data_IF_097528498658
#
_entry.id   IF_097528498658
#
_cell.length_a   1.000
_cell.length_b   1.000
_cell.length_c   1.000
_cell.angle_alpha   90.00
_cell.angle_beta   90.00
_cell.angle_gamma   90.00
#
_symmetry.space_group_name_H-M   'P 1'
#
loop_
_entity.id
_entity.type
_entity.pdbx_description
1 polymer ?
#
# COMPACT_ATOMS: atom_id res chain seq x y z
N UNK A 1 10.90 4.76 31.85
CA UNK A 1 11.76 4.18 30.37
C UNK A 1 12.15 5.14 29.62
N UNK A 2 13.68 5.25 29.32
CA UNK A 2 14.16 6.80 28.89
C UNK A 2 13.76 6.77 27.56
N UNK A 3 13.38 8.06 27.17
CA UNK A 3 12.86 9.22 26.02
C UNK A 3 13.42 8.59 24.68
N UNK A 4 14.74 8.00 25.08
CA UNK A 4 15.95 7.82 23.48
C UNK A 4 16.16 6.64 24.02
N UNK A 5 15.29 5.46 24.24
CA UNK A 5 15.50 4.02 23.74
C UNK A 5 14.73 3.94 22.08
N UNK A 6 15.84 3.38 21.12
CA UNK A 6 15.58 2.85 20.20
C UNK A 6 14.41 2.03 20.17
N UNK A 7 14.58 0.85 20.61
CA UNK A 7 13.50 -0.30 20.99
C UNK A 7 12.28 -0.25 21.52
N UNK A 8 12.33 1.49 22.15
CA UNK A 8 10.69 1.20 23.47
C UNK A 8 9.76 0.53 22.82
N UNK A 9 9.26 1.04 21.63
CA UNK A 9 8.21 0.59 20.80
C UNK A 9 8.20 -0.89 20.95
N UNK A 10 9.11 -1.94 20.32
CA UNK A 10 9.35 -3.30 20.40
C UNK A 10 8.80 -3.89 21.44
N UNK A 11 9.24 -3.50 22.62
CA UNK A 11 9.00 -4.08 24.07
C UNK A 11 7.22 -4.38 24.02
N UNK A 12 6.48 -3.89 23.20
CA UNK A 12 5.22 -4.21 23.56
C UNK A 12 5.00 -5.42 22.70
N UNK A 13 4.42 -6.25 22.93
CA UNK A 13 4.33 -7.50 22.31
C UNK A 13 2.96 -7.55 21.44
N UNK A 14 1.96 -6.52 21.14
CA UNK A 14 0.80 -6.32 20.24
C UNK A 14 1.47 -5.37 19.42
N UNK A 15 2.70 -4.41 19.85
CA UNK A 15 2.91 -3.94 18.38
C UNK A 15 3.94 -4.65 17.74
N UNK A 16 4.70 -5.38 18.09
CA UNK A 16 5.46 -6.47 17.34
C UNK A 16 4.72 -7.32 16.52
N UNK A 17 3.44 -7.46 16.97
CA UNK A 17 2.53 -8.24 16.36
C UNK A 17 1.79 -6.77 14.49
N UNK A 18 1.25 -5.68 15.87
CA UNK A 18 0.93 -4.97 14.73
C UNK A 18 2.19 -4.78 13.27
N UNK A 19 3.45 -4.68 13.72
CA UNK A 19 4.46 -4.63 12.91
C UNK A 19 4.32 -5.51 11.76
N UNK A 20 3.89 -6.91 12.24
CA UNK A 20 4.11 -8.21 11.34
C UNK A 20 2.79 -8.08 10.32
N UNK A 21 1.91 -7.28 10.87
CA UNK A 21 0.26 -7.33 10.02
C UNK A 21 0.64 -6.13 9.12
N UNK A 22 1.67 -5.17 9.57
CA UNK A 22 1.77 -3.87 8.57
C UNK A 22 2.74 -4.79 7.51
N UNK A 23 3.68 -5.29 8.35
CA UNK A 23 4.69 -6.11 6.79
C UNK A 23 3.97 -7.19 6.16
N UNK A 24 2.97 -7.63 6.10
CA UNK A 24 2.44 -8.79 5.54
C UNK A 24 1.66 -8.48 4.75
N UNK A 25 1.06 -7.19 4.76
CA UNK A 25 0.20 -6.18 4.00
C UNK A 25 0.19 -5.31 3.00
N UNK A 26 1.75 -4.97 3.53
CA UNK A 26 1.87 -3.94 2.32
C UNK A 26 2.69 -4.52 1.79
N UNK A 27 3.55 -6.04 1.78
CA UNK A 27 4.36 -6.80 1.22
C UNK A 27 3.52 -7.21 0.32
N UNK A 28 1.89 -7.86 0.62
CA UNK A 28 1.15 -8.60 -0.30
C UNK A 28 0.65 -7.03 -1.39
N UNK A 29 -0.04 -6.46 -1.15
CA UNK A 29 -0.04 -5.04 -1.52
C UNK A 29 0.48 -4.77 -2.84
N UNK A 30 1.80 -4.93 -2.26
CA UNK A 30 2.93 -4.20 -3.65
C UNK A 30 3.18 -5.19 -4.69
N UNK A 31 3.33 -6.44 -3.69
CA UNK A 31 3.60 -7.44 -4.98
C UNK A 31 2.52 -7.71 -5.75
N UNK A 32 1.33 -7.50 -5.16
CA UNK A 32 0.00 -8.38 -6.06
C UNK A 32 0.01 -7.03 -7.17
N UNK A 33 0.21 -6.15 -6.63
CA UNK A 33 -0.05 -4.40 -7.58
C UNK A 33 1.20 -5.17 -9.13
N UNK A 34 2.25 -5.61 -8.95
CA UNK A 34 3.58 -5.70 -9.71
C UNK A 34 3.23 -7.05 -10.67
N UNK A 35 2.17 -7.76 -9.86
CA UNK A 35 1.89 -9.56 -10.65
C UNK A 35 0.75 -8.75 -11.64
N UNK A 36 -0.32 -8.03 -10.88
CA UNK A 36 -1.45 -7.79 -11.73
C UNK A 36 -0.90 -6.86 -13.14
N UNK A 37 0.03 -6.18 -13.04
CA UNK A 37 0.70 -5.33 -14.20
C UNK A 37 0.97 -6.08 -14.89
N UNK A 38 2.16 -7.17 -14.54
CA UNK A 38 2.86 -8.36 -15.29
C UNK A 38 1.92 -9.35 -16.12
N UNK A 39 0.84 -9.80 -15.72
CA UNK A 39 -0.41 -10.67 -16.09
C UNK A 39 -1.36 -10.04 -17.46
N UNK A 40 -1.67 -8.52 -16.93
CA UNK A 40 -2.53 -7.91 -17.55
C UNK A 40 -2.06 -7.44 -19.25
N UNK A 41 -0.22 -7.00 -18.83
CA UNK A 41 -0.07 -6.71 -20.14
C UNK A 41 0.36 -8.36 -20.84
N UNK A 42 1.03 -9.17 -20.15
CA UNK A 42 1.19 -10.77 -20.81
C UNK A 42 0.03 -11.41 -21.97
N UNK A 43 -0.98 -10.29 -21.17
CA UNK A 43 -2.14 -11.35 -21.74
C UNK A 43 -2.78 -10.39 -23.10
N UNK A 44 -3.04 -8.88 -23.02
CA UNK A 44 -3.28 -8.21 -23.59
C UNK A 44 -2.36 -7.42 -24.79
N UNK A 45 -0.89 -7.30 -24.09
CA UNK A 45 0.15 -6.72 -25.35
C UNK A 45 -0.40 -5.16 -25.38
N UNK A 46 -1.16 -4.73 -24.55
CA UNK A 46 -1.81 -3.46 -24.96
C UNK A 46 -1.67 -2.55 -23.81
N UNK A 47 -0.59 -1.68 -24.23
CA UNK A 47 -0.03 -0.49 -23.18
C UNK A 47 -1.70 0.39 -22.07
N UNK A 48 -2.51 0.55 -22.81
CA UNK A 48 -3.59 1.17 -22.55
C UNK A 48 -4.20 0.16 -21.57
N UNK A 49 -4.04 -1.03 -21.26
CA UNK A 49 -5.13 -1.93 -20.17
C UNK A 49 -4.07 -1.68 -18.87
N UNK A 50 -3.00 -1.18 -19.19
CA UNK A 50 -2.03 -0.86 -17.68
C UNK A 50 -2.31 0.13 -16.79
N UNK A 51 -2.89 1.50 -18.16
CA UNK A 51 -3.53 2.51 -17.72
C UNK A 51 -4.98 2.35 -16.82
N UNK A 52 -5.53 1.43 -17.38
CA UNK A 52 -6.92 1.41 -16.84
C UNK A 52 -6.80 1.01 -15.70
N UNK A 53 -5.86 -0.32 -15.30
CA UNK A 53 -5.26 -0.73 -14.02
C UNK A 53 -5.05 -0.05 -12.86
N UNK A 54 -4.15 0.71 -12.99
CA UNK A 54 -4.19 1.97 -12.62
C UNK A 54 -5.04 2.87 -12.06
N UNK A 55 -5.86 3.29 -13.11
CA UNK A 55 -7.35 4.10 -12.77
C UNK A 55 -8.28 2.98 -12.09
N UNK A 56 -8.31 1.78 -12.40
CA UNK A 56 -9.35 1.19 -11.30
C UNK A 56 -8.93 0.91 -9.97
N UNK A 57 -7.81 1.38 -9.65
CA UNK A 57 -7.48 1.37 -8.29
C UNK A 57 -6.95 2.77 -7.59
N UNK A 58 -7.08 3.86 -8.07
CA UNK A 58 -6.72 5.02 -7.99
C UNK A 58 -8.42 5.83 -7.59
N UNK A 59 -9.19 5.65 -8.72
CA UNK A 59 -10.44 6.35 -8.83
C UNK A 59 -11.25 5.88 -7.32
N UNK A 60 -11.30 4.78 -6.91
CA UNK A 60 -12.42 4.71 -5.83
C UNK A 60 -11.19 5.02 -4.63
N UNK A 61 -10.12 4.99 -4.11
CA UNK A 61 -9.38 4.66 -3.84
C UNK A 61 -9.40 6.23 -3.34
N UNK A 62 -8.96 7.10 -4.04
CA UNK A 62 -9.06 8.82 -4.33
C UNK A 62 -10.07 9.40 -3.70
N UNK A 63 -11.36 8.80 -4.74
CA UNK A 63 -13.29 8.85 -4.19
C UNK A 63 -13.99 8.45 -2.99
N UNK A 64 -13.12 7.56 -2.20
CA UNK A 64 -13.53 7.04 -1.27
C UNK A 64 -13.02 7.43 0.27
N UNK A 65 -11.12 8.41 0.19
CA UNK A 65 -10.57 8.99 0.80
C UNK A 65 -10.94 9.64 1.85
N UNK A 66 -11.72 10.17 1.43
CA UNK A 66 -13.00 11.96 2.50
C UNK A 66 -13.50 10.78 3.04
N UNK A 67 -14.04 10.28 2.70
CA UNK A 67 -15.63 9.54 3.89
C UNK A 67 -14.77 8.29 4.60
N UNK A 68 -13.87 7.81 3.77
CA UNK A 68 -12.68 6.97 4.93
C UNK A 68 -12.53 7.40 6.33
N UNK A 69 -11.66 8.59 5.94
CA UNK A 69 -11.14 9.09 7.45
C UNK A 69 -12.20 9.14 8.43
N UNK A 70 -13.49 9.92 7.65
CA UNK A 70 -14.37 9.99 8.60
C UNK A 70 -15.38 8.72 9.48
N UNK A 71 -15.18 7.85 8.69
CA UNK A 71 -15.73 6.06 9.36
C UNK A 71 -14.44 5.67 10.24
N UNK A 72 -13.43 5.61 9.59
CA UNK A 72 -12.32 4.86 10.61
C UNK A 72 -12.25 5.79 12.13
N UNK A 73 -12.81 7.28 11.97
CA UNK A 73 -13.06 8.09 13.59
C UNK A 73 -14.08 7.28 14.43
N UNK A 74 -15.20 7.22 13.51
CA UNK A 74 -16.52 6.82 14.31
C UNK A 74 -16.13 4.94 14.41
N UNK A 75 -15.11 4.52 13.71
CA UNK A 75 -15.72 2.64 13.82
C UNK A 75 -14.04 2.18 14.77
N UNK A 76 -14.64 1.17 15.47
CA UNK A 76 -13.23 0.39 16.52
C UNK A 76 -12.06 -0.14 15.49
N UNK A 77 -10.84 0.21 15.52
CA UNK A 77 -9.95 0.27 14.66
C UNK A 77 -9.65 -1.06 14.48
N UNK A 78 -9.36 -1.96 15.35
CA UNK A 78 -8.85 -3.30 15.05
C UNK A 78 -10.00 -4.06 14.07
N UNK A 79 -11.46 -3.86 14.52
CA UNK A 79 -12.36 -4.60 13.44
C UNK A 79 -12.25 -4.36 12.42
N UNK A 80 -12.26 -2.74 12.16
CA UNK A 80 -12.44 -1.73 11.00
C UNK A 80 -11.09 -2.87 10.03
N UNK A 81 -9.61 -2.73 10.61
CA UNK A 81 -8.89 -3.44 9.79
C UNK A 81 -9.06 -4.77 9.64
N UNK A 82 -9.24 -5.48 10.42
CA UNK A 82 -10.14 -6.91 10.20
C UNK A 82 -10.72 -6.87 8.60
N UNK A 83 -12.11 -6.35 8.98
CA UNK A 83 -12.90 -6.01 7.65
C UNK A 83 -11.50 -5.72 6.31
N UNK A 84 -11.00 -4.59 6.24
CA UNK A 84 -10.04 -4.18 5.10
C UNK A 84 -9.32 -5.41 4.77
N UNK A 85 -8.49 -6.03 5.86
CA UNK A 85 -7.98 -7.46 5.36
C UNK A 85 -8.32 -8.37 4.94
N UNK A 86 -9.39 -8.83 5.47
CA UNK A 86 -10.41 -10.03 4.37
C UNK A 86 -10.93 -9.73 3.42
N UNK A 87 -11.59 -8.61 2.94
CA UNK A 87 -11.91 -7.58 1.75
C UNK A 87 -10.56 -8.10 1.24
N UNK A 88 -9.43 -7.44 1.21
CA UNK A 88 -8.14 -7.87 0.67
C UNK A 88 -7.89 -9.40 -0.08
N UNK A 89 -7.94 -10.22 1.10
CA UNK A 89 -8.31 -11.49 1.22
C UNK A 89 -8.83 -12.29 -0.05
N UNK A 90 -10.43 -11.94 0.35
CA UNK A 90 -11.37 -12.17 -0.55
C UNK A 90 -10.71 -12.06 -2.11
N UNK A 91 -10.16 -10.37 -2.50
CA UNK A 91 -10.04 -10.01 -3.70
C UNK A 91 -8.65 -10.76 -4.34
N UNK A 92 -7.43 -11.09 -3.49
CA UNK A 92 -6.14 -11.68 -4.15
C UNK A 92 -6.66 -13.41 -4.18
N UNK A 93 -7.90 -13.71 -3.50
CA UNK A 93 -7.85 -14.79 -3.79
C UNK A 93 -8.82 -14.72 -5.34
N UNK A 94 -9.41 -14.09 -5.14
CA UNK A 94 -10.73 -13.78 -7.05
C UNK A 94 -9.03 -13.85 -7.96
N UNK A 95 -8.06 -12.71 -7.76
CA UNK A 95 -7.17 -12.90 -8.69
C UNK A 95 -6.40 -14.26 -8.88
N UNK A 96 -6.18 -14.50 -8.14
CA UNK A 96 -5.66 -15.91 -7.79
C UNK A 96 -6.39 -17.04 -8.72
N UNK A 97 -7.76 -16.70 -8.46
CA UNK A 97 -8.66 -17.63 -9.51
C UNK A 97 -9.14 -17.65 -10.82
N UNK A 98 -8.94 -16.40 -11.14
CA UNK A 98 -8.25 -15.37 -12.63
C UNK A 98 -7.44 -15.71 -13.00
N UNK A 99 -6.07 -16.08 -12.06
CA UNK A 99 -4.59 -16.33 -12.79
C UNK A 99 -4.23 -17.78 -13.08
N UNK A 100 -5.29 -19.07 -13.02
CA UNK A 100 -5.46 -20.24 -13.03
C UNK A 100 -5.14 -20.35 -14.59
N UNK A 101 -4.03 -21.30 -15.56
CA UNK A 101 -4.36 -21.61 -16.56
C UNK A 101 -5.24 -22.16 -17.02
N UNK A 102 -6.48 -23.01 -16.31
CA UNK A 102 -7.42 -23.77 -16.73
C UNK A 102 -8.55 -21.67 -17.15
N UNK A 103 -8.32 -21.06 -16.09
CA UNK A 103 -9.41 -19.91 -16.52
C UNK A 103 -9.06 -19.04 -17.84
N UNK A 104 -7.68 -18.85 -17.89
CA UNK A 104 -7.12 -17.98 -19.15
C UNK A 104 -7.53 -19.24 -20.35
N UNK A 105 -7.47 -20.38 -20.66
CA UNK A 105 -7.59 -21.14 -21.72
C UNK A 105 -9.05 -21.18 -22.08
N UNK A 106 -10.25 -21.17 -20.77
CA UNK A 106 -11.84 -21.01 -21.28
C UNK A 106 -12.29 -20.01 -21.34
N UNK A 107 -11.93 -18.97 -20.85
CA UNK A 107 -12.31 -17.76 -21.12
C UNK A 107 -11.80 -16.99 -22.23
N UNK A 108 -12.91 -15.95 -22.64
CA UNK A 108 -12.00 -14.76 -23.65
C UNK A 108 -11.39 -13.66 -22.94
N UNK A 109 -10.41 -13.36 -22.93
CA UNK A 109 -9.33 -12.19 -22.80
C UNK A 109 -9.88 -11.49 -22.29
N UNK A 110 -11.09 -10.76 -22.75
CA UNK A 110 -11.93 -9.25 -22.79
C UNK A 110 -12.25 -10.04 -21.28
N UNK A 111 -13.12 -10.95 -21.06
CA UNK A 111 -13.78 -11.36 -20.01
C UNK A 111 -13.06 -11.84 -18.48
N UNK A 112 -11.74 -12.03 -18.96
CA UNK A 112 -10.71 -12.09 -18.07
C UNK A 112 -9.86 -10.50 -17.52
N UNK A 113 -9.97 -9.88 -18.16
CA UNK A 113 -9.37 -8.26 -17.99
C UNK A 113 -10.38 -7.44 -17.49
N UNK A 114 -11.77 -7.99 -17.70
CA UNK A 114 -12.96 -7.04 -16.99
C UNK A 114 -13.18 -7.81 -15.50
N UNK A 115 -12.88 -9.21 -15.63
CA UNK A 115 -12.51 -9.67 -14.07
C UNK A 115 -11.26 -8.95 -13.18
N UNK A 116 -10.24 -8.74 -13.72
CA UNK A 116 -9.03 -8.13 -13.35
C UNK A 116 -9.51 -6.79 -12.74
N UNK A 117 -10.15 -5.86 -13.65
CA UNK A 117 -10.46 -4.37 -13.45
C UNK A 117 -11.57 -4.31 -11.95
N UNK A 118 -12.24 -5.35 -12.47
CA UNK A 118 -13.49 -5.08 -11.08
C UNK A 118 -12.90 -5.47 -9.50
N UNK A 119 -12.09 -6.46 -9.53
CA UNK A 119 -11.22 -6.70 -8.43
C UNK A 119 -10.22 -5.75 -8.12
N UNK A 120 -9.45 -5.35 -9.10
CA UNK A 120 -8.74 -3.71 -8.49
C UNK A 120 -9.50 -2.76 -8.03
N UNK A 121 -10.76 -2.65 -8.83
CA UNK A 121 -11.49 -1.52 -8.50
C UNK A 121 -12.05 -1.78 -6.58
N UNK A 122 -12.45 -2.60 -6.78
CA UNK A 122 -12.35 -3.05 -5.03
C UNK A 122 -11.91 -3.15 -4.43
N UNK A 123 -10.33 -3.75 -4.29
CA UNK A 123 -8.99 -3.49 -3.62
C UNK A 123 -8.76 -1.78 -3.82
N UNK A 124 -8.91 -0.69 -4.42
CA UNK A 124 -9.06 0.57 -4.21
C UNK A 124 -9.66 0.77 -3.45
N UNK A 125 -11.24 0.68 -3.25
CA UNK A 125 -12.08 0.73 -1.78
C UNK A 125 -11.48 0.25 -0.42
N UNK A 126 -11.03 -1.11 -0.68
CA UNK A 126 -10.50 -1.64 0.53
C UNK A 126 -9.11 -0.78 1.19
N UNK A 127 -8.07 -0.21 0.11
CA UNK A 127 -6.88 0.62 0.12
C UNK A 127 -7.71 2.10 1.11
N UNK A 128 -8.50 2.57 0.99
CA UNK A 128 -8.99 4.25 1.40
C UNK A 128 -8.91 3.60 2.37
N UNK A 129 -9.16 3.04 3.06
CA UNK A 129 -9.69 2.65 4.67
C UNK A 129 -8.32 1.82 5.69
N UNK A 130 -7.31 1.52 4.92
CA UNK A 130 -6.38 0.86 5.06
C UNK A 130 -5.55 1.65 5.88
N UNK A 131 -4.90 3.08 4.59
CA UNK A 131 -3.65 3.79 5.54
C UNK A 131 -4.81 4.47 7.09
N UNK A 132 -5.75 5.58 6.72
CA UNK A 132 -6.39 6.17 8.46
C UNK A 132 -6.20 4.90 9.17
N UNK A 133 -7.05 3.89 8.87
CA UNK A 133 -7.23 2.93 10.00
C UNK A 133 -5.99 2.41 11.01
N UNK A 134 -4.92 2.27 9.91
CA UNK A 134 -3.31 2.16 10.62
C UNK A 134 -2.43 3.07 11.06
N UNK A 135 -2.60 4.14 11.08
CA UNK A 135 -2.22 5.39 11.71
C UNK A 135 -2.78 5.40 13.16
N UNK A 136 -4.12 5.42 12.35
CA UNK A 136 -5.33 5.69 14.17
C UNK A 136 -4.88 4.47 15.27
N UNK A 137 -4.58 3.20 14.46
CA UNK A 137 -4.53 2.01 15.34
C UNK A 137 -3.30 2.25 15.97
N UNK A 138 -1.96 2.53 15.20
CA UNK A 138 -0.66 2.82 16.23
C UNK A 138 -0.95 3.84 17.83
N UNK A 139 -1.76 4.82 17.18
CA UNK A 139 -1.84 5.52 18.72
C UNK A 139 -2.48 4.73 20.11
N UNK A 140 -3.01 3.57 19.56
CA UNK A 140 -3.97 2.93 20.68
C UNK A 140 -3.00 2.25 21.04
N UNK A 141 -2.12 1.45 20.39
CA UNK A 141 -1.44 0.22 20.85
C UNK A 141 -0.23 0.31 21.77
N UNK A 142 0.20 2.05 21.92
CA UNK A 142 1.32 1.90 22.34
C UNK A 142 1.30 3.65 23.35
N UNK A 143 1.69 3.69 24.52
CA UNK A 143 1.82 4.86 25.53
C UNK A 143 2.20 6.54 24.10
N UNK A 144 1.57 7.51 24.37
CA UNK A 144 1.64 8.73 23.79
C UNK A 144 3.02 9.15 23.75
N UNK A 145 3.81 8.66 24.82
CA UNK A 145 5.70 9.24 25.36
C UNK A 145 6.20 8.70 24.24
N UNK A 146 5.86 7.15 23.74
CA UNK A 146 6.86 6.65 22.58
C UNK A 146 6.30 5.92 21.41
N UNK A 147 4.81 7.05 21.47
CA UNK A 147 4.41 7.19 19.57
C UNK A 147 5.35 7.56 18.86
N UNK A 148 6.53 8.54 18.75
CA UNK A 148 7.09 9.09 17.79
C UNK A 148 8.10 7.74 17.27
N UNK A 149 8.80 6.47 18.66
CA UNK A 149 9.46 5.89 17.87
C UNK A 149 8.47 4.60 17.54
N UNK A 150 7.48 4.87 17.50
CA UNK A 150 6.53 3.57 16.89
C UNK A 150 6.01 3.75 15.59
N UNK A 151 6.28 5.17 15.69
CA UNK A 151 5.86 5.93 14.18
C UNK A 151 7.15 5.54 13.34
N UNK A 152 8.59 5.75 13.46
CA UNK A 152 9.48 5.64 13.21
C UNK A 152 9.72 4.08 12.59
N UNK A 153 9.20 3.01 13.79
CA UNK A 153 9.22 1.65 13.51
C UNK A 153 8.35 1.11 12.33
N UNK A 154 7.31 1.72 12.36
CA UNK A 154 5.71 1.03 11.79
C UNK A 154 6.47 2.28 9.92
N UNK A 155 6.93 3.35 9.78
CA UNK A 155 7.49 3.79 8.78
C UNK A 155 8.55 3.27 8.48
N UNK A 156 9.58 2.67 8.57
CA UNK A 156 10.52 1.66 8.47
C UNK A 156 9.85 -0.02 8.18
N UNK A 157 9.01 -0.20 8.41
CA UNK A 157 8.37 -1.89 8.19
C UNK A 157 7.62 -1.66 6.80
N UNK A 158 6.81 -0.33 6.75
CA UNK A 158 6.14 0.01 5.46
C UNK A 158 7.19 0.14 4.47
N UNK A 159 8.02 0.67 4.67
CA UNK A 159 9.32 0.89 3.68
C UNK A 159 10.08 -0.32 2.93
N UNK A 160 10.74 -1.16 3.99
CA UNK A 160 10.77 -2.30 3.66
C UNK A 160 10.12 -3.54 2.67
N UNK A 161 8.94 -3.61 3.38
CA UNK A 161 7.22 -4.20 2.53
C UNK A 161 7.82 -3.58 1.34
N UNK A 162 7.23 -2.59 1.38
CA UNK A 162 7.24 -1.46 -0.13
C UNK A 162 8.56 -2.28 -1.68
N UNK A 163 9.64 -2.12 -0.79
CA UNK A 163 11.11 -2.38 -1.25
C UNK A 163 10.40 -3.91 -1.48
N UNK A 164 10.36 -4.72 -0.55
CA UNK A 164 11.12 -5.97 -0.74
C UNK A 164 9.29 -6.73 -1.54
N UNK A 165 8.22 -6.23 -1.89
CA UNK A 165 7.29 -6.52 -2.61
C UNK A 165 7.29 -6.74 -3.86
N UNK A 166 8.08 -5.78 -4.44
CA UNK A 166 8.20 -5.22 -6.16
C UNK A 166 9.20 -6.44 -6.31
N UNK A 167 10.26 -6.21 -6.12
CA UNK A 167 11.74 -6.59 -6.03
C UNK A 167 10.65 -8.21 -5.80
N UNK A 168 10.65 -9.19 -4.93
CA UNK A 168 10.24 -10.32 -5.02
C UNK A 168 9.34 -11.00 -6.18
N UNK A 169 8.25 -9.74 -6.77
CA UNK A 169 7.26 -10.05 -7.70
C UNK A 169 8.12 -10.87 -8.41
N UNK A 170 8.90 -9.81 -9.30
CA UNK A 170 9.43 -10.55 -10.25
C UNK A 170 10.08 -11.66 -10.45
N UNK A 171 10.78 -11.95 -9.24
CA UNK A 171 11.26 -13.40 -9.45
C UNK A 171 10.55 -14.25 -9.21
N UNK A 172 9.59 -13.99 -8.45
CA UNK A 172 8.13 -15.38 -7.90
C UNK A 172 8.25 -15.59 -9.19
N UNK A 173 7.42 -14.82 -9.96
CA UNK A 173 6.79 -14.92 -11.73
C UNK A 173 7.99 -15.80 -12.27
N UNK A 174 8.73 -16.01 -12.46
CA UNK A 174 9.50 -16.32 -13.30
C UNK A 174 9.69 -17.63 -12.86
N UNK A 175 10.01 -17.77 -11.48
CA UNK A 175 10.37 -19.54 -10.59
C UNK A 175 9.30 -20.26 -10.64
N UNK A 176 7.85 -19.49 -9.90
CA UNK A 176 6.48 -20.33 -9.88
C UNK A 176 5.56 -19.90 -10.66
N UNK A 177 5.75 -18.98 -11.57
CA UNK A 177 4.34 -18.34 -12.15
C UNK A 177 3.67 -17.14 -11.54
N UNK A 178 2.76 -16.77 -12.15
CA UNK A 178 1.56 -15.74 -11.56
C UNK A 178 0.77 -16.61 -10.54
N UNK A 179 0.05 -17.46 -11.30
CA UNK A 179 -0.89 -17.63 -10.23
C UNK A 179 -0.19 -18.19 -8.73
N UNK A 180 0.57 -19.16 -8.84
CA UNK A 180 1.55 -19.39 -7.91
C UNK A 180 1.80 -18.09 -7.03
N UNK A 181 2.61 -16.94 -7.79
CA UNK A 181 2.83 -15.83 -6.92
C UNK A 181 1.69 -14.86 -6.07
N UNK A 182 0.38 -15.21 -7.01
CA UNK A 182 -0.80 -14.41 -6.35
C UNK A 182 -1.26 -15.26 -5.22
N UNK A 183 -0.82 -17.12 -5.16
CA UNK A 183 -1.29 -17.96 -3.81
C UNK A 183 -0.64 -17.64 -2.93
N UNK A 184 0.62 -17.05 -3.31
CA UNK A 184 1.88 -16.36 -2.04
C UNK A 184 1.35 -14.99 -1.24
N UNK A 185 0.44 -14.24 -2.49
CA UNK A 185 -0.14 -12.83 -2.12
C UNK A 185 -1.34 -13.14 -0.86
N UNK A 186 -1.51 -14.37 -1.65
CA UNK A 186 -3.53 -14.89 -0.63
C UNK A 186 -2.92 -15.32 0.80
N UNK A 187 -1.39 -15.78 0.87
CA UNK A 187 -0.94 -16.40 2.12
C UNK A 187 -0.80 -15.31 2.73
N UNK A 188 0.27 -14.52 2.59
CA UNK A 188 0.08 -13.27 3.57
C UNK A 188 -0.81 -11.81 3.47
N UNK A 189 -1.69 -12.13 3.27
CA UNK A 189 -2.85 -11.64 3.35
C UNK A 189 -3.63 -12.32 4.81
N UNK A 190 -3.40 -13.85 4.44
CA UNK A 190 -4.07 -14.45 5.80
C UNK A 190 -3.22 -14.44 6.75
N UNK A 191 -2.06 -14.68 6.78
CA UNK A 191 -0.98 -14.30 7.91
C UNK A 191 -1.39 -13.03 8.79
N UNK A 192 -1.58 -11.91 7.81
CA UNK A 192 -1.52 -10.48 8.41
C UNK A 192 -3.63 -11.05 8.79
N UNK A 193 -4.29 -11.51 8.64
CA UNK A 193 -5.69 -11.60 9.05
C UNK A 193 -5.46 -12.33 10.38
N UNK A 194 -4.70 -13.19 10.28
CA UNK A 194 -4.48 -14.34 11.38
C UNK A 194 -3.74 -13.38 13.12
N UNK A 195 -2.84 -13.24 12.73
CA UNK A 195 -1.73 -12.30 13.29
C UNK A 195 -2.75 -11.22 13.99
N UNK A 196 -3.33 -10.53 12.97
CA UNK A 196 -4.60 -9.75 13.87
C UNK A 196 -5.78 -9.88 15.07
N UNK A 197 -5.84 -11.29 15.33
CA UNK A 197 -6.75 -11.71 16.42
C UNK A 197 -6.03 -11.59 17.59
N UNK A 198 -4.64 -11.69 17.38
CA UNK A 198 -3.76 -11.59 18.63
C UNK A 198 -3.71 -10.00 19.63
N UNK A 199 -4.25 -9.08 18.57
CA UNK A 199 -4.54 -7.59 18.98
C UNK A 199 -5.79 -7.52 19.61
N UNK A 200 -5.53 -6.59 20.84
CA UNK A 200 -7.05 -6.75 21.88
C UNK A 200 -7.74 -5.92 21.25
N UNK A 201 -9.05 -5.69 21.01
CA UNK A 201 -10.39 -4.14 21.30
C UNK A 201 -9.47 -2.98 21.62
N UNK A 202 -9.90 -2.38 20.53
CA UNK A 202 -9.54 -0.61 21.27
C UNK A 202 -10.92 0.26 21.41
N UNK A 203 -10.43 1.20 22.39
CA UNK A 203 -11.75 1.86 22.51
C UNK A 203 -11.54 3.18 21.08
N UNK A 204 -13.21 3.44 21.60
CA UNK A 204 -13.07 4.69 20.64
C UNK A 204 -13.29 5.89 20.92
N UNK A 205 -12.07 6.62 20.37
CA UNK A 205 -11.76 7.61 21.98
C UNK A 205 -12.27 9.19 21.00
N UNK A 206 -13.26 8.65 19.50
CA UNK A 206 -13.60 10.75 18.79
C UNK A 206 -15.12 10.85 19.86
N UNK A 207 -14.44 12.04 20.04
CA UNK A 207 -15.39 13.08 21.09
C UNK A 207 -16.50 13.27 19.78
N UNK A 208 -16.70 13.41 18.70
CA UNK A 208 -17.32 13.70 17.29
C UNK A 208 -17.88 12.94 17.37
N UNK A 209 -18.59 11.78 18.03
CA UNK A 209 -19.30 10.43 17.29
C UNK A 209 -20.28 10.98 17.31
N UNK A 210 -21.04 10.52 15.87
CA UNK A 210 -22.35 11.23 15.11
C UNK A 210 -22.45 12.52 14.25
N UNK A 211 -21.06 12.96 14.17
CA UNK A 211 -21.25 14.41 13.70
C UNK A 211 -21.26 14.32 11.90
N UNK A 212 -22.19 14.93 11.02
CA UNK A 212 -22.54 14.41 9.95
C UNK A 212 -20.97 14.16 9.15
N UNK A 213 -21.17 13.28 7.80
CA UNK A 213 -20.53 13.25 7.16
C UNK A 213 -19.61 14.61 6.34
N UNK A 214 -20.72 15.33 5.81
CA UNK A 214 -20.45 16.59 5.18
C UNK A 214 -19.65 17.61 5.94
N UNK A 215 -20.10 17.56 7.19
CA UNK A 215 -19.66 18.59 7.91
C UNK A 215 -18.29 18.40 8.50
N UNK A 216 -18.00 17.33 8.96
CA UNK A 216 -16.02 16.79 8.93
C UNK A 216 -15.41 17.10 7.17
N UNK A 217 -15.70 16.51 6.06
CA UNK A 217 -15.57 16.48 4.58
C UNK A 217 -14.56 18.51 4.56
N UNK A 218 -16.26 19.34 4.83
CA UNK A 218 -16.01 20.49 4.75
C UNK A 218 -14.70 21.56 5.80
N UNK A 219 -14.81 21.18 6.90
CA UNK A 219 -14.32 21.34 7.65
C UNK A 219 -12.58 20.88 7.62
N UNK A 220 -12.17 19.58 6.97
CA UNK A 220 -11.04 19.05 6.34
C UNK A 220 -10.54 19.95 4.92
N UNK A 221 -11.46 19.84 4.04
CA UNK A 221 -11.14 20.61 2.83
C UNK A 221 -10.61 22.02 3.58
N UNK A 222 -11.51 23.19 4.25
CA UNK A 222 -11.06 24.26 4.16
C UNK A 222 -9.78 24.57 5.61
N UNK A 223 -9.33 23.77 6.18
CA UNK A 223 -7.95 23.96 6.40
C UNK A 223 -6.85 23.21 5.40
N UNK A 224 -7.67 22.93 4.67
CA UNK A 224 -5.70 22.41 3.56
C UNK A 224 -6.31 23.78 2.62
N UNK A 225 -6.89 24.42 2.19
CA UNK A 225 -7.10 25.27 1.61
C UNK A 225 -6.78 26.81 2.04
N UNK A 226 -7.35 26.74 3.00
CA UNK A 226 -6.60 28.44 4.19
C UNK A 226 -5.40 27.74 5.11
N UNK A 227 -4.59 26.77 4.95
CA UNK A 227 -2.92 26.57 5.44
C UNK A 227 -2.35 26.46 4.38
N UNK A 228 -1.56 27.27 3.88
CA UNK A 228 -0.67 27.71 2.91
C UNK A 228 0.20 26.75 2.89
N UNK A 229 0.80 26.62 3.96
CA UNK A 229 2.12 25.10 4.00
C UNK A 229 1.64 23.86 3.08
N UNK A 230 0.67 23.61 4.40
CA UNK A 230 -0.09 21.89 3.64
C UNK A 230 -0.58 22.14 2.56
N UNK A 231 -1.12 23.07 1.77
CA UNK A 231 -1.95 23.44 0.46
C UNK A 231 -0.64 22.96 -0.73
N UNK A 232 0.90 24.22 -0.05
CA UNK A 232 2.11 23.96 -1.17
C UNK A 232 2.69 22.26 -0.95
N UNK A 233 2.96 22.23 0.22
CA UNK A 233 3.39 20.49 0.44
C UNK A 233 2.68 19.79 -0.20
N UNK A 234 1.33 19.48 -0.40
CA UNK A 234 0.24 18.89 -1.24
C UNK A 234 0.80 19.31 -2.69
N UNK A 235 0.87 20.15 -3.26
CA UNK A 235 0.56 20.63 -4.39
C UNK A 235 1.91 19.99 -5.36
N UNK A 236 3.11 20.36 -4.42
CA UNK A 236 4.27 19.87 -4.68
C UNK A 236 4.56 18.33 -4.77
N UNK A 237 3.69 17.63 -3.90
CA UNK A 237 3.94 16.51 -3.84
C UNK A 237 3.08 15.77 -5.28
N UNK A 238 1.79 16.56 -5.38
CA UNK A 238 1.49 16.25 -6.29
C UNK A 238 1.72 15.84 -7.82
N UNK A 239 3.08 17.36 -8.13
CA UNK A 239 3.70 17.13 -9.14
C UNK A 239 4.54 16.64 -9.43
N UNK A 240 5.19 15.81 -8.38
CA UNK A 240 6.31 15.08 -8.25
C UNK A 240 5.65 13.97 -8.73
N UNK A 241 4.63 13.32 -8.36
CA UNK A 241 3.89 11.79 -8.22
C UNK A 241 3.79 11.99 -9.89
N UNK A 242 3.22 12.87 -10.59
CA UNK A 242 3.12 13.14 -11.99
C UNK A 242 3.92 13.12 -12.95
N UNK A 243 5.00 13.00 -12.47
CA UNK A 243 6.02 13.22 -13.00
C UNK A 243 6.93 11.92 -13.14
N UNK A 244 6.03 11.09 -12.02
CA UNK A 244 6.90 9.60 -11.63
C UNK A 244 6.07 8.60 -12.27
N UNK A 245 4.96 8.61 -13.28
CA UNK A 245 4.18 7.99 -13.54
C UNK A 245 4.80 6.68 -15.01
N UNK A 246 6.03 7.39 -14.90
CA UNK A 246 6.64 6.25 -15.92
C UNK A 246 7.16 4.98 -15.81
N UNK A 247 7.06 4.55 -14.35
CA UNK A 247 6.96 3.73 -13.24
C UNK A 247 6.06 2.13 -13.85
N UNK A 248 4.97 3.07 -14.00
CA UNK A 248 3.83 2.27 -14.84
C UNK A 248 3.97 1.23 -16.26
N UNK A 249 4.90 2.08 -17.26
CA UNK A 249 5.43 1.43 -18.17
C UNK A 249 6.37 0.45 -18.05
N UNK A 250 6.85 0.26 -17.14
CA UNK A 250 8.09 -1.04 -16.53
C UNK A 250 7.69 -2.16 -17.43
N UNK A 251 6.40 -2.78 -17.32
CA UNK A 251 6.36 -3.94 -17.76
C UNK A 251 6.58 -3.98 -20.10
N UNK A 252 6.06 -2.94 -20.20
CA UNK A 252 6.76 -3.00 -21.60
C UNK A 252 7.90 -2.89 -21.75
N UNK A 253 8.51 -2.31 -21.24
CA UNK A 253 10.42 -1.59 -21.08
C UNK A 253 10.58 -3.19 -20.84
N UNK A 254 10.42 -4.22 -20.01
CA UNK A 254 11.42 -4.94 -19.72
C UNK A 254 10.98 -6.23 -20.72
N UNK A 255 9.66 -6.34 -21.11
CA UNK A 255 9.31 -7.63 -22.23
C UNK A 255 9.20 -7.39 -23.81
N UNK A 256 9.62 -5.89 -24.17
CA UNK A 256 9.20 -5.60 -25.62
C UNK A 256 10.53 -4.74 -26.08
N UNK A 257 10.99 -3.81 -25.14
CA UNK A 257 12.90 -3.35 -25.37
C UNK A 257 13.16 -3.94 -24.76
N UNK A 258 13.84 -4.33 -23.69
CA UNK A 258 14.82 -4.84 -22.71
C UNK A 258 15.15 -6.49 -22.79
N UNK A 259 14.17 -7.21 -23.90
CA UNK A 259 13.72 -8.62 -23.75
C UNK A 259 14.20 -8.88 -22.27
N UNK A 260 14.10 -8.40 -21.09
CA UNK A 260 14.77 -9.28 -20.00
C UNK A 260 13.32 -9.94 -19.00
N UNK A 261 12.24 -10.23 -19.97
CA UNK A 261 11.46 -11.27 -19.22
C UNK A 261 11.21 -10.66 -17.73
N UNK A 262 10.18 -11.17 -16.52
CA UNK A 262 9.93 -11.37 -15.33
C UNK A 262 10.89 -10.89 -14.21
N UNK A 263 12.26 -11.34 -14.16
CA UNK A 263 13.55 -11.01 -13.14
C UNK A 263 13.25 -9.86 -13.53
N UNK A 264 14.09 -8.93 -15.24
CA UNK A 264 14.37 -8.05 -15.33
C UNK A 264 13.70 -7.03 -14.51
N UNK A 265 12.50 -7.10 -15.39
CA UNK A 265 10.80 -6.15 -14.80
C UNK A 265 11.27 -5.85 -12.73
N UNK A 266 11.34 -7.21 -12.42
CA UNK A 266 11.85 -7.37 -10.98
C UNK A 266 12.63 -6.22 -10.61
N UNK A 267 13.98 -6.17 -10.77
CA UNK A 267 14.83 -5.56 -10.64
C UNK A 267 14.80 -4.30 -11.11
N UNK A 268 13.98 -3.62 -12.33
CA UNK A 268 13.54 -2.07 -12.92
C UNK A 268 12.79 -2.10 -11.64
N UNK A 269 11.41 -2.56 -11.17
CA UNK A 269 10.83 -2.18 -10.18
C UNK A 269 11.59 -1.74 -8.99
N UNK A 270 12.39 -2.72 -8.19
CA UNK A 270 13.18 -2.65 -7.32
C UNK A 270 14.18 -1.49 -7.07
N UNK A 271 14.54 -0.84 -8.25
CA UNK A 271 15.43 0.24 -8.38
C UNK A 271 15.81 1.75 -7.63
N UNK A 272 14.24 2.05 -7.88
CA UNK A 272 13.91 3.40 -7.18
C UNK A 272 14.24 3.29 -5.41
N UNK A 273 13.75 1.98 -5.26
CA UNK A 273 13.33 1.74 -3.41
C UNK A 273 15.24 1.45 -3.03
N UNK A 274 15.38 0.93 -4.05
CA UNK A 274 17.07 0.94 -3.99
C UNK A 274 17.92 2.15 -3.84
N UNK A 275 17.62 3.08 -4.80
CA UNK A 275 18.00 4.68 -4.66
C UNK A 275 17.83 5.42 -3.79
N UNK A 276 16.22 5.29 -2.85
CA UNK A 276 15.78 5.68 -1.67
C UNK A 276 16.33 5.15 -0.63
N UNK A 277 17.10 3.72 -0.49
CA UNK A 277 17.72 3.58 0.77
C UNK A 277 18.98 3.88 0.74
N UNK A 278 19.48 4.07 -0.37
CA UNK A 278 20.75 4.62 -0.78
C UNK A 278 20.65 6.33 -0.16
N UNK A 279 19.85 6.86 -0.46
CA UNK A 279 19.82 8.01 -0.17
C UNK A 279 19.47 8.45 1.11
N UNK A 280 18.70 7.76 1.77
CA UNK A 280 18.21 7.78 3.64
C UNK A 280 19.59 7.42 4.14
N UNK A 281 20.09 6.29 3.80
CA UNK A 281 21.58 6.31 4.56
C UNK A 281 22.82 7.23 4.40
N UNK A 282 22.39 8.26 3.32
CA UNK A 282 23.38 9.06 2.58
C UNK A 282 23.24 10.80 3.67
N UNK A 283 21.73 10.49 3.70
CA UNK A 283 21.23 11.34 4.45
C UNK A 283 21.49 11.54 6.25
N UNK A 284 21.99 10.15 6.58
CA UNK A 284 22.28 10.26 8.18
C UNK A 284 23.66 10.54 8.16
N UNK A 285 24.29 10.95 7.05
CA UNK A 285 25.92 11.06 7.08
C UNK A 285 25.79 12.94 7.08
N UNK A 286 25.16 12.76 6.05
CA UNK A 286 25.51 14.75 5.55
C UNK A 286 23.17 14.87 6.02
N UNK A 287 23.45 15.19 7.00
CA UNK A 287 22.12 15.90 7.03
C UNK A 287 21.40 17.46 7.00
N UNK A 288 20.48 17.11 6.28
CA UNK A 288 19.65 18.49 5.69
C UNK A 288 19.14 19.49 6.86
N UNK A 289 20.18 19.83 7.49
CA UNK A 289 19.15 21.11 8.46
C UNK A 289 19.54 22.64 8.13
N UNK A 290 20.13 22.62 7.09
CA UNK A 290 20.37 24.29 6.50
C UNK A 290 19.08 24.02 4.79
N UNK A 291 19.14 24.85 4.64
CA UNK A 291 18.56 24.88 3.37
C UNK A 291 18.14 23.86 2.28
N UNK A 292 17.44 23.00 2.87
CA UNK A 292 16.43 21.78 2.68
C UNK A 292 16.11 21.87 1.49
N UNK A 293 14.89 23.14 1.11
CA UNK A 293 14.46 23.45 -0.43
C UNK A 293 15.47 23.76 -1.54
N UNK A 294 16.66 23.97 -0.96
CA UNK A 294 17.84 23.90 -2.38
C UNK A 294 18.59 22.63 -2.54
N UNK A 295 18.56 21.74 -1.39
CA UNK A 295 19.02 20.89 -1.73
C UNK A 295 18.63 19.38 -2.11
N UNK A 296 17.26 19.54 -1.66
CA UNK A 296 16.63 18.50 -2.69
C UNK A 296 16.16 19.10 -3.99
#
# INVERSE_FOLDING_TARGET
MSVNDPYAALRFKEFNIFLLVRFAMVFAWSMQFIVIEWQVYTITKDPLSLGIIGLMEVIPAVGMALFAGHIVDQKEKRNLLMKCIFGFSVISFGLFMLSLPSVLETYETKTILYGFYALVFCGGLVRAFLGPTIFSLIALIVPKKIYPNAATWSSTTWQMASVLGPALAGFSISIIGVHWSMCVIFGFSLLALTALFNISKKPILNPKIGEPVFQSLKEGLTFVFKTRAVLGALTLDMIAVLFGGAVALLPIFAQDILHVGSEGFGVLRAAPAVGAAITMLGSTRFPLHKNAGKKL
#
